data_IF_115351012310
#
_entry.id   IF_115351012310
#
_cell.length_a   1.000
_cell.length_b   1.000
_cell.length_c   1.000
_cell.angle_alpha   90.00
_cell.angle_beta   90.00
_cell.angle_gamma   90.00
#
_symmetry.space_group_name_H-M   'P 1'
#
loop_
_entity.id
_entity.type
_entity.pdbx_description
1 polymer ?
#
# COMPACT_ATOMS: atom_id res chain seq x y z
N UNK A 1 4.53 -20.14 -21.46
CA UNK A 1 5.13 -19.52 -21.18
C UNK A 1 5.92 -19.17 -19.90
N UNK A 2 6.81 -19.16 -19.67
CA UNK A 2 7.04 -18.91 -18.39
C UNK A 2 7.14 -17.13 -18.16
N UNK A 3 5.42 -17.26 -17.19
CA UNK A 3 5.75 -15.95 -16.76
C UNK A 3 6.64 -15.66 -15.89
N UNK A 4 7.37 -14.92 -15.99
CA UNK A 4 8.40 -14.07 -14.66
C UNK A 4 7.94 -13.22 -13.91
N UNK A 5 7.25 -13.25 -13.21
CA UNK A 5 6.64 -12.59 -12.17
C UNK A 5 7.53 -11.95 -11.31
N UNK A 6 7.45 -9.94 -11.81
CA UNK A 6 8.75 -9.83 -11.10
C UNK A 6 8.74 -9.52 -9.53
N UNK A 7 9.34 -8.73 -8.72
CA UNK A 7 9.15 -8.36 -7.76
C UNK A 7 8.54 -6.92 -8.06
N UNK A 8 8.76 -6.36 -8.92
CA UNK A 8 7.46 -5.19 -9.05
C UNK A 8 6.17 -5.57 -8.91
N UNK A 9 5.69 -6.72 -9.95
CA UNK A 9 4.33 -7.42 -10.22
C UNK A 9 4.07 -7.38 -8.37
N UNK A 10 5.22 -8.01 -7.76
CA UNK A 10 4.56 -8.51 -6.71
C UNK A 10 4.00 -7.23 -5.42
N UNK A 11 4.90 -6.38 -5.59
CA UNK A 11 4.41 -4.82 -4.98
C UNK A 11 3.43 -4.23 -5.37
N UNK A 12 3.02 -4.15 -6.51
CA UNK A 12 1.71 -3.30 -7.54
C UNK A 12 0.57 -4.70 -6.71
N UNK A 13 0.72 -5.89 -6.58
CA UNK A 13 -0.59 -6.42 -5.96
C UNK A 13 -0.76 -6.63 -4.43
N UNK A 14 0.36 -6.02 -3.77
CA UNK A 14 0.76 -5.95 -2.20
C UNK A 14 -0.42 -4.60 -1.75
N UNK A 15 -0.03 -3.43 -2.98
CA UNK A 15 -0.70 -2.00 -2.78
C UNK A 15 -1.74 -1.97 -3.48
N UNK A 16 -2.29 -3.04 -4.45
CA UNK A 16 -3.37 -3.61 -4.89
C UNK A 16 -3.85 -2.42 -5.92
N UNK A 17 -2.63 -2.29 -6.90
CA UNK A 17 -2.42 -1.35 -7.66
C UNK A 17 -2.35 -2.34 -9.48
N UNK A 18 -2.96 -3.64 -9.22
CA UNK A 18 -2.99 -4.35 -10.53
C UNK A 18 -4.53 -4.53 -10.62
N UNK A 19 -4.79 -4.63 -12.48
CA UNK A 19 -5.85 -4.82 -12.95
C UNK A 19 -6.43 -6.13 -12.60
N UNK A 20 -7.65 -6.56 -12.49
CA UNK A 20 -8.13 -7.73 -12.30
C UNK A 20 -7.86 -9.02 -13.05
N UNK A 21 -7.26 -8.88 -13.94
CA UNK A 21 -6.84 -9.81 -14.69
C UNK A 21 -5.39 -10.60 -14.46
N UNK A 22 -4.46 -9.51 -14.03
CA UNK A 22 -3.05 -9.90 -13.31
C UNK A 22 -3.07 -10.11 -12.27
N UNK A 23 -4.42 -9.56 -11.26
CA UNK A 23 -4.27 -10.16 -10.34
C UNK A 23 -4.75 -12.11 -10.16
N UNK A 24 -5.22 -12.32 -10.89
CA UNK A 24 -6.09 -13.63 -10.76
C UNK A 24 -4.64 -14.27 -11.33
N UNK A 25 -3.68 -13.94 -12.25
CA UNK A 25 -2.64 -14.56 -12.38
C UNK A 25 -1.60 -14.99 -11.51
N UNK A 26 -1.55 -13.38 -11.16
CA UNK A 26 -0.16 -13.25 -9.46
C UNK A 26 -1.01 -14.43 -8.25
N UNK A 27 -2.21 -14.32 -8.52
CA UNK A 27 -3.00 -15.31 -7.38
C UNK A 27 -2.56 -16.80 -7.90
N UNK A 28 -2.78 -17.39 -8.81
CA UNK A 28 -2.42 -18.72 -9.52
C UNK A 28 -0.89 -18.92 -9.30
N UNK A 29 0.34 -17.97 -9.49
CA UNK A 29 1.78 -18.13 -8.97
C UNK A 29 1.39 -18.09 -7.76
N UNK A 30 1.12 -17.56 -7.27
CA UNK A 30 0.83 -17.60 -5.89
C UNK A 30 0.99 -18.91 -5.35
N UNK A 31 0.03 -20.05 -5.43
CA UNK A 31 -0.42 -21.26 -5.16
C UNK A 31 0.31 -22.03 -5.71
N UNK A 32 1.27 -22.06 -6.93
CA UNK A 32 2.16 -22.71 -7.26
C UNK A 32 3.86 -22.84 -7.34
N UNK A 33 3.89 -21.70 -6.49
CA UNK A 33 4.94 -20.97 -6.38
C UNK A 33 5.49 -20.53 -4.87
N UNK A 34 5.97 -21.88 -3.70
CA UNK A 34 5.84 -21.32 -2.41
C UNK A 34 6.88 -20.15 -2.04
N UNK A 35 7.99 -20.24 -3.06
CA UNK A 35 9.06 -19.08 -2.70
C UNK A 35 8.54 -17.56 -3.02
N UNK A 36 7.82 -17.93 -3.90
CA UNK A 36 6.93 -16.10 -3.88
C UNK A 36 6.04 -15.88 -3.26
N UNK A 37 5.28 -16.95 -2.29
CA UNK A 37 4.52 -17.17 -1.45
C UNK A 37 5.19 -16.63 -0.47
N UNK A 38 6.33 -17.35 0.44
CA UNK A 38 6.95 -16.57 1.18
C UNK A 38 7.45 -14.87 1.15
N UNK A 39 7.99 -14.66 0.17
CA UNK A 39 8.15 -13.44 -0.09
C UNK A 39 7.07 -12.46 -0.09
N UNK A 40 5.69 -13.13 -0.83
CA UNK A 40 5.01 -12.11 -0.80
C UNK A 40 4.49 -11.75 0.50
N UNK A 41 4.28 -12.57 1.60
CA UNK A 41 3.95 -12.68 3.09
C UNK A 41 4.86 -11.38 3.57
N UNK A 42 5.98 -11.60 3.30
CA UNK A 42 6.80 -10.77 3.85
C UNK A 42 6.89 -9.44 3.86
N UNK A 43 6.39 -8.77 2.34
CA UNK A 43 6.17 -7.61 1.87
C UNK A 43 4.61 -6.91 2.82
N UNK A 44 4.01 -7.90 2.62
CA UNK A 44 2.88 -7.81 3.16
C UNK A 44 2.69 -7.38 5.11
N UNK A 45 3.49 -8.03 5.83
CA UNK A 45 3.87 -7.71 6.74
C UNK A 45 4.55 -6.78 7.38
N UNK A 46 5.86 -6.48 6.48
CA UNK A 46 6.79 -5.40 5.92
C UNK A 46 5.50 -4.02 6.06
N UNK A 47 4.81 -4.09 5.28
CA UNK A 47 3.42 -3.13 4.76
C UNK A 47 2.70 -2.62 5.98
N UNK A 48 2.00 -3.70 7.04
CA UNK A 48 1.40 -3.95 8.05
C UNK A 48 2.17 -3.41 9.31
N UNK A 49 3.31 -3.28 9.16
CA UNK A 49 4.17 -3.02 10.21
C UNK A 49 5.05 -1.28 9.87
N UNK A 50 4.82 -0.95 8.82
CA UNK A 50 4.51 0.55 8.43
C UNK A 50 3.69 1.25 8.76
N UNK A 51 2.40 0.35 8.63
CA UNK A 51 0.78 0.94 8.79
C UNK A 51 0.92 1.34 10.60
N UNK A 52 1.53 0.22 11.27
CA UNK A 52 1.76 0.46 12.31
C UNK A 52 2.68 1.46 13.42
N UNK A 53 3.58 1.79 12.39
CA UNK A 53 3.98 3.15 12.65
C UNK A 53 2.78 4.46 12.81
N UNK A 54 2.25 4.46 13.71
CA UNK A 54 1.49 5.55 14.31
C UNK A 54 2.35 6.86 14.04
N UNK A 55 3.00 7.74 13.05
CA UNK A 55 3.43 8.69 12.65
C UNK A 55 2.10 10.23 13.55
N UNK A 56 2.41 10.86 14.15
CA UNK A 56 1.42 11.76 14.72
C UNK A 56 2.46 12.85 13.84
N UNK A 57 1.37 13.64 13.07
CA UNK A 57 1.93 15.26 12.41
C UNK A 57 2.38 16.50 13.84
N UNK A 58 3.01 17.11 13.58
CA UNK A 58 3.41 18.37 15.12
C UNK A 58 2.85 18.97 15.31
N UNK A 59 2.24 19.49 16.03
CA UNK A 59 1.81 20.41 16.87
C UNK A 59 1.55 21.12 16.23
N UNK A 60 2.54 21.96 15.66
CA UNK A 60 2.25 23.01 14.78
C UNK A 60 1.81 22.97 13.31
N UNK A 61 1.67 21.82 12.83
CA UNK A 61 1.08 21.37 11.76
C UNK A 61 -0.01 21.64 12.10
N UNK A 62 -0.62 20.65 12.91
CA UNK A 62 -2.37 20.65 13.23
C UNK A 62 -2.58 22.25 13.71
N UNK A 63 -2.17 22.57 14.28
CA UNK A 63 -2.49 24.03 14.61
C UNK A 63 -2.79 25.15 13.91
N UNK A 64 -1.59 24.77 12.79
CA UNK A 64 -1.72 25.81 11.52
C UNK A 64 -3.18 25.16 10.38
N UNK A 65 -3.21 24.10 10.40
CA UNK A 65 -4.41 23.39 9.79
C UNK A 65 -5.96 23.89 10.28
N UNK A 66 -6.13 23.83 11.70
CA UNK A 66 -7.06 24.61 12.90
C UNK A 66 -7.18 25.89 12.81
N UNK A 67 -6.04 26.28 12.27
CA UNK A 67 -6.04 28.12 12.50
C UNK A 67 -6.39 28.48 10.64
N UNK A 68 -6.30 27.55 9.82
CA UNK A 68 -7.01 28.16 8.51
C UNK A 68 -8.41 27.79 8.42
N UNK A 69 -9.05 26.43 8.86
CA UNK A 69 -9.88 26.15 8.90
C UNK A 69 -11.45 26.95 9.67
N UNK A 70 -10.27 27.69 10.86
CA UNK A 70 -11.78 28.69 11.39
C UNK A 70 -11.38 29.94 10.57
N UNK A 71 -10.23 30.08 10.02
CA UNK A 71 -9.96 31.58 9.20
C UNK A 71 -10.74 31.69 7.81
N UNK A 72 -11.34 30.43 7.36
CA UNK A 72 -11.79 30.06 6.33
C UNK A 72 -13.05 31.37 5.87
N UNK A 73 -13.09 32.19 5.30
CA UNK A 73 -14.27 32.79 4.62
C UNK A 73 -15.38 31.62 4.35
N UNK A 74 -16.20 31.68 4.98
CA UNK A 74 -17.52 31.16 4.12
C UNK A 74 -17.39 31.73 3.21
N UNK A 75 -17.56 31.05 1.86
CA UNK A 75 -17.47 31.62 0.74
C UNK A 75 -19.50 31.87 0.39
N UNK A 76 -19.79 33.16 0.22
CA UNK A 76 -21.05 33.92 0.35
C UNK A 76 -21.29 33.10 -0.75
#
# INVERSE_FOLDING_TARGET
MIKIFTQETLLRYVYNELPADEQRDVEQALLHDPELATTCADLLLAQRSLDELRTTPSARTTDTILQYSRTFPRLK
#
